data_IF_782365644408
#
_entry.id   IF_782365644408
#
_cell.length_a   1.000
_cell.length_b   1.000
_cell.length_c   1.000
_cell.angle_alpha   90.00
_cell.angle_beta   90.00
_cell.angle_gamma   90.00
#
_symmetry.space_group_name_H-M   'P 1'
#
loop_
_entity.id
_entity.type
_entity.pdbx_description
1 polymer ?
#
# COMPACT_ATOMS: atom_id res chain seq x y z
N UNK A 1 4.46 25.28 -0.57
CA UNK A 1 3.85 25.51 0.86
C UNK A 1 4.21 24.14 1.32
N UNK A 2 4.50 24.21 2.53
CA UNK A 2 5.00 23.69 3.89
C UNK A 2 3.74 22.51 4.30
N UNK A 3 2.85 21.57 3.63
CA UNK A 3 1.79 21.22 3.99
C UNK A 3 2.13 19.27 4.55
N UNK A 4 3.39 19.19 4.27
CA UNK A 4 3.72 17.87 4.11
C UNK A 4 3.76 17.12 5.39
N UNK A 5 4.61 18.15 6.40
CA UNK A 5 4.99 17.93 7.88
C UNK A 5 4.10 18.38 8.57
N UNK A 6 3.19 18.49 8.25
CA UNK A 6 2.01 18.75 9.76
C UNK A 6 1.02 17.62 9.87
N UNK A 7 0.99 16.77 9.00
CA UNK A 7 0.06 15.26 8.69
C UNK A 7 1.17 14.52 9.34
N UNK A 8 2.21 14.21 8.51
CA UNK A 8 3.33 13.11 9.21
C UNK A 8 3.32 13.40 10.91
N UNK A 9 3.55 15.04 11.41
CA UNK A 9 3.78 15.00 12.87
C UNK A 9 2.25 14.68 13.15
N UNK A 10 1.06 15.03 12.99
CA UNK A 10 0.20 14.43 13.58
C UNK A 10 -0.50 13.08 13.53
N UNK A 11 0.31 12.36 12.62
CA UNK A 11 0.30 10.42 12.70
C UNK A 11 1.08 10.07 13.98
N UNK A 12 2.41 10.30 13.35
CA UNK A 12 3.13 10.25 14.81
C UNK A 12 2.68 10.60 16.26
N UNK A 13 2.03 11.69 16.57
CA UNK A 13 1.67 11.90 17.59
C UNK A 13 0.53 10.70 18.11
N UNK A 14 -0.28 10.50 17.38
CA UNK A 14 -1.33 9.81 17.42
C UNK A 14 -1.22 8.29 17.70
N UNK A 15 0.00 7.79 16.77
CA UNK A 15 0.40 6.32 17.49
C UNK A 15 1.02 6.55 18.69
N UNK A 16 1.85 7.86 18.99
CA UNK A 16 2.85 7.51 20.42
C UNK A 16 1.43 8.51 21.57
N UNK A 17 0.31 8.97 21.42
CA UNK A 17 -0.81 8.76 22.03
C UNK A 17 -1.11 7.27 22.65
N UNK A 18 -1.35 6.50 21.18
CA UNK A 18 -1.55 5.03 21.41
C UNK A 18 -0.81 4.15 22.57
N UNK A 19 0.64 4.49 21.91
CA UNK A 19 1.39 3.99 22.76
C UNK A 19 1.44 4.34 24.79
N UNK A 20 1.10 5.68 24.69
CA UNK A 20 1.39 6.12 26.02
C UNK A 20 0.12 5.95 26.87
N UNK A 21 -0.89 5.71 26.19
CA UNK A 21 -2.26 5.23 27.34
C UNK A 21 -2.20 3.53 27.61
N UNK A 22 -1.63 3.09 26.88
CA UNK A 22 -1.29 1.82 27.11
C UNK A 22 -0.63 0.93 28.05
N UNK A 23 0.22 1.92 28.08
CA UNK A 23 1.22 2.10 29.48
C UNK A 23 1.32 2.30 30.78
N UNK A 24 -0.28 3.15 30.59
CA UNK A 24 -0.46 3.84 32.31
C UNK A 24 -1.62 2.71 32.77
N UNK A 25 -2.34 1.78 31.98
CA UNK A 25 -3.70 1.04 32.14
C UNK A 25 -3.16 -0.20 33.18
N UNK A 26 -2.07 -0.21 33.81
CA UNK A 26 -1.78 -1.12 34.62
C UNK A 26 -1.00 -1.00 36.20
N UNK A 27 -2.50 -0.49 36.79
CA UNK A 27 -2.29 -0.74 38.38
C UNK A 27 -1.68 -2.75 39.31
N UNK A 28 -0.20 -2.49 39.19
CA UNK A 28 0.54 -3.76 39.64
C UNK A 28 -0.57 -4.00 40.83
N UNK A 29 -1.33 -4.54 40.92
CA UNK A 29 -1.93 -5.15 42.84
C UNK A 29 -1.04 -6.27 42.25
N UNK A 30 -0.41 -6.43 44.00
CA UNK A 30 0.18 -8.13 44.01
C UNK A 30 -0.86 -9.28 43.60
N UNK A 31 -0.60 -10.13 42.53
CA UNK A 31 -0.86 -11.35 42.46
C UNK A 31 -0.38 -12.14 43.53
N UNK A 32 -1.32 -12.18 44.85
CA UNK A 32 -1.56 -13.58 45.63
C UNK A 32 -1.80 -14.87 44.52
N UNK A 33 -1.07 -15.70 44.84
CA UNK A 33 -0.97 -17.09 44.21
C UNK A 33 -2.73 -17.99 44.67
N UNK A 34 -3.37 -17.51 43.90
CA UNK A 34 -4.92 -18.45 44.20
C UNK A 34 -4.64 -19.05 43.27
N UNK A 35 -4.14 -20.67 43.25
CA UNK A 35 -4.69 -22.21 42.45
C UNK A 35 -5.78 -21.92 42.06
N UNK A 36 -6.78 -21.23 41.62
CA UNK A 36 -8.29 -21.59 41.44
C UNK A 36 -8.72 -21.54 40.04
N UNK A 37 -7.68 -21.45 39.04
CA UNK A 37 -7.99 -20.91 37.65
C UNK A 37 -7.68 -22.49 36.76
N UNK A 38 -8.43 -24.01 37.09
CA UNK A 38 -8.23 -24.79 35.78
C UNK A 38 -9.27 -25.82 36.08
N UNK A 39 -10.64 -25.59 37.39
CA UNK A 39 -11.85 -27.01 37.07
C UNK A 39 -12.12 -26.68 35.75
N UNK A 40 -11.70 -27.94 34.58
CA UNK A 40 -12.60 -27.71 33.53
C UNK A 40 -13.78 -27.60 33.40
N UNK A 41 -14.38 -26.85 33.04
CA UNK A 41 -15.92 -27.15 33.37
C UNK A 41 -16.53 -28.32 32.28
N UNK A 42 -17.24 -29.12 33.37
CA UNK A 42 -17.98 -29.91 33.01
C UNK A 42 -18.68 -30.02 31.30
N UNK A 43 -18.51 -30.49 29.94
CA UNK A 43 -18.86 -30.39 29.21
C UNK A 43 -20.78 -30.40 28.96
N UNK A 44 -21.27 -29.45 29.30
CA UNK A 44 -23.40 -29.47 29.20
C UNK A 44 -23.72 -29.62 27.27
N UNK A 45 -24.72 -30.90 27.42
CA UNK A 45 -25.01 -31.58 26.66
C UNK A 45 -25.57 -30.30 25.28
N UNK A 46 -25.63 -28.96 25.48
CA UNK A 46 -25.88 -28.05 24.54
C UNK A 46 -24.90 -27.02 24.16
N UNK A 47 -23.46 -27.06 25.14
CA UNK A 47 -22.54 -25.44 25.32
C UNK A 47 -21.92 -25.66 23.81
N UNK A 48 -22.68 -25.37 22.39
CA UNK A 48 -21.91 -24.98 21.10
C UNK A 48 -21.49 -23.67 21.18
N UNK A 49 -21.49 -22.87 22.60
CA UNK A 49 -21.76 -21.48 23.03
C UNK A 49 -21.07 -21.04 23.89
N UNK A 50 -19.61 -21.51 24.14
CA UNK A 50 -18.81 -21.19 25.26
C UNK A 50 -17.48 -19.82 24.65
N UNK A 51 -18.00 -18.92 24.07
CA UNK A 51 -16.56 -18.07 24.27
C UNK A 51 -16.29 -17.78 25.39
N UNK A 52 -16.39 -18.82 26.10
CA UNK A 52 -16.08 -18.27 27.42
C UNK A 52 -14.84 -18.48 27.91
N UNK A 53 -13.48 -17.49 27.28
CA UNK A 53 -12.24 -18.20 27.66
C UNK A 53 -12.15 -18.22 28.95
N UNK A 54 -11.90 -19.75 29.91
CA UNK A 54 -11.85 -19.98 30.95
C UNK A 54 -10.37 -19.91 31.89
N UNK A 55 -9.25 -18.19 31.48
CA UNK A 55 -8.75 -18.64 32.02
C UNK A 55 -7.11 -18.66 31.26
N UNK A 56 -7.23 -18.75 29.98
CA UNK A 56 -5.73 -19.03 29.54
C UNK A 56 -5.42 -17.99 28.73
N UNK A 57 -6.35 -16.69 29.06
CA UNK A 57 -5.02 -15.43 28.12
C UNK A 57 -4.43 -14.74 29.51
N UNK A 58 -3.42 -14.85 29.55
CA UNK A 58 -2.31 -14.47 30.67
C UNK A 58 -1.79 -13.52 29.77
N UNK A 59 -1.04 -12.35 30.34
CA UNK A 59 -1.24 -10.76 29.69
C UNK A 59 -0.80 -10.62 28.63
N UNK A 60 -1.05 -10.49 27.49
CA UNK A 60 -0.78 -9.91 26.32
C UNK A 60 -1.76 -10.18 25.07
N UNK A 61 -2.60 -9.10 25.44
CA UNK A 61 -3.85 -9.27 24.27
C UNK A 61 -3.39 -8.20 23.69
N UNK A 62 -2.54 -7.90 23.30
CA UNK A 62 -1.92 -6.79 22.17
C UNK A 62 -0.72 -7.62 21.41
N UNK A 63 -0.44 -7.54 20.21
CA UNK A 63 0.18 -7.82 19.13
C UNK A 63 0.73 -6.63 18.58
N UNK A 64 2.43 -6.38 18.33
CA UNK A 64 2.90 -5.59 17.03
C UNK A 64 3.94 -6.46 16.30
N UNK A 65 3.46 -6.15 14.70
CA UNK A 65 4.18 -6.51 13.58
C UNK A 65 4.94 -5.31 13.07
N UNK A 66 5.81 -6.07 12.33
CA UNK A 66 6.25 -4.98 10.90
C UNK A 66 6.79 -6.28 9.73
N UNK A 67 6.20 -5.71 8.63
CA UNK A 67 6.48 -6.37 7.39
C UNK A 67 7.03 -5.39 6.44
N UNK A 68 8.00 -5.98 6.03
CA UNK A 68 8.92 -5.96 4.82
C UNK A 68 8.70 -5.53 3.52
N UNK A 69 7.84 -5.17 2.43
CA UNK A 69 7.11 -4.95 1.27
C UNK A 69 8.18 -4.84 0.46
N UNK A 70 8.71 -5.44 -1.13
CA UNK A 70 8.97 -5.85 -1.81
C UNK A 70 7.77 -5.46 -2.74
N UNK A 71 7.89 -4.16 -3.65
CA UNK A 71 6.13 -4.01 -4.60
C UNK A 71 6.84 -3.25 -5.79
N UNK A 72 6.31 -3.24 -6.81
CA UNK A 72 6.00 -3.12 -7.82
C UNK A 72 5.29 -2.31 -8.00
N UNK A 73 5.27 -0.89 -8.48
CA UNK A 73 4.28 -0.09 -8.48
C UNK A 73 4.20 0.12 -9.89
N UNK A 74 2.43 0.02 -10.27
CA UNK A 74 2.52 0.61 -11.58
C UNK A 74 1.17 1.26 -11.63
N UNK A 75 1.29 2.22 -12.46
CA UNK A 75 -0.15 3.24 -13.26
C UNK A 75 -0.27 3.54 -14.27
N UNK A 76 -1.72 3.30 -14.97
CA UNK A 76 -1.40 3.28 -16.14
C UNK A 76 -1.98 4.92 -16.46
N UNK A 77 -1.80 5.67 -17.65
CA UNK A 77 -1.62 6.92 -18.19
C UNK A 77 -0.73 7.65 -17.71
N UNK A 78 0.81 6.90 -17.25
CA UNK A 78 1.74 7.51 -17.47
C UNK A 78 2.97 6.76 -18.61
N UNK A 79 2.51 6.98 -19.59
CA UNK A 79 3.17 6.96 -20.62
C UNK A 79 3.35 8.25 -21.12
N UNK A 80 4.61 8.31 -21.38
CA UNK A 80 5.21 9.70 -22.35
C UNK A 80 5.47 10.18 -23.74
N UNK A 81 5.88 8.74 -23.90
CA UNK A 81 6.50 8.88 -25.98
C UNK A 81 5.90 7.34 -26.41
N UNK A 82 6.03 7.71 -27.48
CA UNK A 82 6.03 6.07 -28.54
C UNK A 82 6.90 6.46 -29.53
N UNK A 83 7.63 5.21 -29.52
CA UNK A 83 8.95 4.89 -30.26
C UNK A 83 8.49 3.91 -31.20
N UNK A 84 8.79 4.58 -32.59
CA UNK A 84 8.41 4.20 -33.74
C UNK A 84 9.38 3.77 -34.50
N UNK A 85 9.68 2.97 -35.24
CA UNK A 85 10.72 1.69 -36.00
C UNK A 85 10.11 2.44 -37.71
N UNK A 86 10.98 3.36 -38.19
CA UNK A 86 10.98 3.99 -39.66
C UNK A 86 10.58 2.51 -40.89
N UNK A 87 10.19 1.57 -40.79
CA UNK A 87 9.54 0.55 -41.80
C UNK A 87 7.80 0.31 -42.16
N UNK A 88 7.37 1.65 -41.84
CA UNK A 88 6.06 2.16 -41.91
C UNK A 88 6.00 3.80 -42.14
N UNK A 89 4.77 4.55 -42.27
CA UNK A 89 4.52 5.95 -42.43
C UNK A 89 4.73 6.00 -40.95
N UNK A 90 5.70 7.01 -40.86
CA UNK A 90 6.05 7.71 -39.38
C UNK A 90 4.51 8.49 -38.88
N UNK A 91 3.54 8.42 -39.23
CA UNK A 91 2.43 9.55 -38.73
C UNK A 91 0.96 8.75 -38.91
N UNK A 92 1.06 7.61 -39.17
CA UNK A 92 -0.06 6.51 -39.06
C UNK A 92 -0.27 5.75 -37.92
N UNK A 93 -1.73 6.39 -37.34
CA UNK A 93 -2.77 5.51 -36.27
C UNK A 93 -3.18 3.93 -36.66
N UNK A 94 -3.30 2.70 -36.25
CA UNK A 94 -2.24 2.51 -35.20
C UNK A 94 -0.94 1.96 -35.68
N UNK A 95 -0.23 2.43 -34.61
CA UNK A 95 1.49 2.09 -34.54
C UNK A 95 1.79 0.52 -35.33
N UNK A 96 2.10 0.34 -36.44
CA UNK A 96 2.50 -1.40 -36.62
C UNK A 96 3.73 -1.70 -36.27
N UNK A 97 4.64 -1.01 -36.33
CA UNK A 97 6.14 -1.11 -35.36
C UNK A 97 6.53 -0.34 -34.44
N UNK A 98 5.79 -0.17 -33.32
CA UNK A 98 6.34 0.66 -32.13
C UNK A 98 6.16 0.53 -30.99
N UNK A 99 6.77 1.02 -29.85
CA UNK A 99 6.83 0.84 -28.14
C UNK A 99 6.01 1.64 -27.68
N UNK A 100 5.10 1.46 -26.71
CA UNK A 100 4.90 2.94 -26.06
C UNK A 100 5.52 2.97 -24.67
N UNK A 101 6.50 3.86 -24.35
CA UNK A 101 7.10 3.89 -23.21
C UNK A 101 6.67 5.24 -21.95
N UNK A 102 6.10 4.44 -20.65
CA UNK A 102 5.63 4.55 -19.54
C UNK A 102 5.80 4.10 -18.83
N UNK A 103 5.57 4.27 -17.70
CA UNK A 103 5.33 3.36 -16.33
C UNK A 103 4.08 2.39 -16.32
N UNK A 104 3.20 2.24 -17.30
CA UNK A 104 2.53 1.13 -17.22
C UNK A 104 3.15 -0.01 -17.56
N UNK A 105 2.20 -1.31 -17.09
CA UNK A 105 2.42 -2.53 -16.98
C UNK A 105 3.48 -3.30 -18.08
N UNK A 106 2.77 -2.77 -19.29
CA UNK A 106 3.98 -3.26 -20.09
C UNK A 106 5.14 -2.44 -20.82
N UNK A 107 5.62 -1.22 -20.10
CA UNK A 107 7.11 -0.99 -20.03
C UNK A 107 8.09 -1.76 -19.47
N UNK A 108 9.08 -1.99 -20.23
CA UNK A 108 10.47 -2.59 -19.84
C UNK A 108 11.23 -2.17 -18.49
N UNK A 109 11.09 -0.82 -18.52
CA UNK A 109 11.50 0.47 -17.20
C UNK A 109 11.15 0.31 -16.08
N UNK A 110 10.79 -0.82 -15.31
CA UNK A 110 9.89 -1.12 -14.16
C UNK A 110 10.80 -2.04 -13.12
N UNK A 111 11.62 -1.36 -11.86
CA UNK A 111 12.18 -1.87 -10.99
C UNK A 111 11.19 -1.83 -9.33
N UNK A 112 11.78 -3.01 -8.51
CA UNK A 112 11.61 -3.01 -7.29
C UNK A 112 11.56 -2.02 -6.27
N UNK A 113 10.80 -1.97 -5.50
CA UNK A 113 10.21 -0.81 -4.49
C UNK A 113 10.17 -1.23 -3.18
N UNK A 114 10.88 -0.99 -1.99
CA UNK A 114 10.91 -1.35 -0.55
C UNK A 114 9.73 -0.67 -0.23
N UNK A 115 9.02 -1.32 0.82
CA UNK A 115 7.77 -0.30 1.46
C UNK A 115 8.01 -1.12 2.94
N UNK A 116 7.28 -0.43 4.21
CA UNK A 116 6.95 -1.33 5.13
C UNK A 116 5.37 -1.02 5.50
N UNK A 117 5.07 -1.65 6.42
CA UNK A 117 4.12 -2.19 7.28
C UNK A 117 4.59 -2.28 8.55
N UNK A 118 3.81 -1.17 9.72
CA UNK A 118 3.83 -1.81 10.88
C UNK A 118 2.68 -1.91 11.21
N UNK A 119 2.10 -2.57 12.32
CA UNK A 119 0.60 -3.41 12.64
C UNK A 119 0.33 -3.32 13.85
N UNK A 120 -0.43 -2.44 14.46
CA UNK A 120 -0.92 -3.31 16.17
C UNK A 120 -2.13 -3.94 16.28
N UNK A 121 -2.38 -5.18 16.74
CA UNK A 121 -3.36 -5.41 17.10
C UNK A 121 -3.79 -5.69 18.79
N UNK A 122 -5.07 -5.78 19.20
CA UNK A 122 -5.87 -5.84 20.18
C UNK A 122 -6.72 -6.51 20.17
N UNK A 123 -6.93 -7.66 21.25
CA UNK A 123 -7.65 -8.98 21.48
C UNK A 123 -8.80 -8.26 22.74
N UNK A 124 -10.17 -7.78 22.51
CA UNK A 124 -10.92 -7.06 23.72
C UNK A 124 -11.86 -8.99 24.71
N UNK A 125 -10.87 -8.99 25.48
CA UNK A 125 -11.00 -10.36 26.53
C UNK A 125 -12.55 -10.14 26.92
N UNK A 126 -13.85 -9.04 27.25
CA UNK A 126 -14.83 -9.39 27.33
C UNK A 126 -15.61 -10.01 27.07
N UNK A 127 -15.42 -9.32 24.96
CA UNK A 127 -16.87 -9.95 23.65
C UNK A 127 -15.85 -10.67 22.96
N UNK A 128 -14.66 -11.01 22.77
CA UNK A 128 -13.61 -11.51 21.80
C UNK A 128 -13.67 -10.80 20.53
N UNK A 129 -13.65 -9.65 20.82
CA UNK A 129 -13.32 -8.64 19.40
C UNK A 129 -11.66 -8.74 19.09
N UNK A 130 -11.35 -8.93 18.03
CA UNK A 130 -10.47 -8.38 17.74
C UNK A 130 -10.51 -7.53 16.71
N UNK A 131 -9.41 -5.97 17.12
CA UNK A 131 -9.40 -5.00 17.11
C UNK A 131 -7.62 -4.61 15.52
N UNK A 132 -7.72 -4.68 15.01
CA UNK A 132 -6.36 -4.74 13.85
C UNK A 132 -6.46 -3.07 13.19
N UNK A 133 -4.91 -2.32 13.49
CA UNK A 133 -4.71 -1.24 13.13
C UNK A 133 -3.22 -1.41 11.83
N UNK A 134 -3.12 -1.48 10.95
CA UNK A 134 -2.13 -1.33 10.27
C UNK A 134 -1.63 -0.02 9.18
N UNK A 135 -0.53 0.32 9.68
CA UNK A 135 0.10 1.46 8.85
C UNK A 135 0.87 1.10 8.09
N UNK A 136 0.81 1.24 6.07
CA UNK A 136 1.82 0.59 5.17
C UNK A 136 2.33 2.15 5.00
N UNK A 137 3.56 2.29 4.48
CA UNK A 137 4.63 2.87 3.85
C UNK A 137 5.24 2.44 2.67
N UNK A 138 5.12 3.21 1.25
CA UNK A 138 5.61 2.62 -0.61
C UNK A 138 6.37 4.30 -0.62
N UNK A 139 7.18 4.08 -0.81
CA UNK A 139 8.04 4.96 -1.51
C UNK A 139 8.11 5.06 -3.12
N UNK A 140 7.72 5.77 -3.94
CA UNK A 140 8.25 5.11 -5.48
C UNK A 140 8.79 5.90 -6.22
N UNK A 141 9.79 5.77 -6.57
CA UNK A 141 10.57 6.56 -7.55
C UNK A 141 10.59 6.21 -8.59
N UNK A 142 10.53 6.33 -9.98
CA UNK A 142 11.16 5.46 -11.39
C UNK A 142 11.11 7.11 -12.01
N UNK A 143 12.72 6.53 -12.76
CA UNK A 143 13.04 7.47 -14.03
C UNK A 143 13.22 6.58 -15.14
N UNK A 144 12.95 6.62 -16.25
CA UNK A 144 12.77 6.55 -17.36
C UNK A 144 13.57 7.58 -18.56
N UNK A 145 14.09 7.28 -19.60
CA UNK A 145 14.78 8.24 -20.66
C UNK A 145 15.48 7.01 -21.98
N UNK A 146 14.55 7.59 -22.53
CA UNK A 146 14.31 7.21 -24.52
C UNK A 146 15.15 8.05 -25.25
N UNK A 147 15.89 7.63 -25.97
CA UNK A 147 16.61 8.36 -27.16
C UNK A 147 16.72 7.97 -28.36
N UNK A 148 16.15 8.31 -29.26
CA UNK A 148 16.26 7.95 -30.74
C UNK A 148 17.17 7.68 -31.08
N UNK A 149 17.35 6.64 -31.35
CA UNK A 149 18.89 5.78 -32.36
C UNK A 149 18.84 6.31 -33.81
N UNK A 150 18.31 7.12 -34.36
CA UNK A 150 18.22 7.75 -35.87
C UNK A 150 17.77 6.63 -36.71
N UNK A 151 17.03 5.43 -36.00
CA UNK A 151 16.27 4.75 -37.37
C UNK A 151 14.70 4.61 -37.10
N UNK A 152 14.22 5.43 -36.12
CA UNK A 152 12.89 5.69 -35.70
C UNK A 152 12.42 6.84 -35.90
N UNK A 153 11.37 7.54 -35.41
CA UNK A 153 10.18 9.06 -34.72
C UNK A 153 10.14 8.13 -33.24
N UNK A 154 10.47 9.42 -32.63
CA UNK A 154 10.23 9.65 -30.84
C UNK A 154 8.76 10.60 -31.07
N UNK A 155 7.92 10.33 -30.62
CA UNK A 155 6.77 10.93 -30.68
C UNK A 155 6.40 11.32 -29.21
N UNK A 156 6.29 12.46 -28.85
CA UNK A 156 5.97 13.06 -27.21
C UNK A 156 4.07 13.07 -27.23
N UNK A 157 3.89 12.32 -26.55
CA UNK A 157 2.40 12.21 -26.07
C UNK A 157 1.78 13.79 -25.29
N UNK A 158 2.56 14.22 -24.59
CA UNK A 158 1.89 15.36 -24.03
C UNK A 158 2.47 17.08 -24.03
N UNK A 159 3.05 16.83 -25.46
CA UNK A 159 3.48 17.78 -26.60
C UNK A 159 2.83 17.52 -28.49
N UNK A 160 2.56 19.21 -28.59
CA UNK A 160 2.31 18.87 -29.76
C UNK A 160 2.96 18.09 -30.67
N UNK A 161 2.54 17.17 -31.53
CA UNK A 161 3.14 16.19 -32.30
C UNK A 161 3.77 16.89 -33.75
N UNK A 162 2.86 18.20 -34.09
CA UNK A 162 3.26 18.96 -35.40
C UNK A 162 3.59 20.17 -34.97
N UNK A 163 4.13 21.00 -35.96
CA UNK A 163 4.60 22.51 -35.94
C UNK A 163 3.74 23.12 -36.53
N UNK A 164 3.66 24.84 -36.79
CA UNK A 164 3.02 25.53 -37.30
C UNK A 164 2.72 24.88 -39.13
N UNK A 165 3.51 24.71 -39.12
CA UNK A 165 3.49 23.84 -41.03
C UNK A 165 2.93 22.98 -40.80
N UNK A 166 2.68 21.68 -40.03
CA UNK A 166 2.37 20.43 -40.00
C UNK A 166 3.58 19.58 -40.41
N UNK A 167 4.59 19.77 -39.81
CA UNK A 167 5.76 18.85 -40.01
C UNK A 167 5.90 18.27 -38.73
N UNK A 168 5.83 16.68 -38.63
CA UNK A 168 6.34 16.14 -37.23
C UNK A 168 7.04 16.55 -36.82
N UNK A 169 7.36 17.17 -35.28
CA UNK A 169 7.99 16.97 -34.37
C UNK A 169 8.80 15.73 -34.08
N UNK A 170 10.11 15.66 -34.98
CA UNK A 170 10.36 14.34 -34.51
C UNK A 170 11.51 14.70 -33.01
N UNK A 171 11.63 14.03 -32.03
CA UNK A 171 12.39 14.35 -30.66
C UNK A 171 13.20 13.41 -30.91
N UNK A 172 14.82 14.00 -30.40
CA UNK A 172 15.63 13.33 -30.14
C UNK A 172 15.71 12.42 -28.49
N UNK A 173 15.46 12.81 -27.53
CA UNK A 173 15.55 12.24 -26.61
C UNK A 173 13.81 12.90 -25.51
N UNK A 174 13.35 11.90 -24.78
CA UNK A 174 12.28 11.98 -23.83
C UNK A 174 12.60 11.39 -22.58
N UNK A 175 12.50 12.19 -21.56
CA UNK A 175 12.97 11.67 -20.01
C UNK A 175 11.39 11.65 -19.54
N UNK A 176 11.05 10.67 -18.56
CA UNK A 176 9.92 11.09 -17.86
C UNK A 176 10.45 10.42 -16.41
N UNK A 177 10.23 11.72 -15.03
CA UNK A 177 10.04 11.12 -13.73
C UNK A 177 8.92 10.89 -12.79
N UNK A 178 8.68 9.54 -12.61
CA UNK A 178 7.81 9.52 -11.49
C UNK A 178 8.24 9.33 -10.18
N UNK A 179 7.27 10.37 -9.44
CA UNK A 179 7.94 9.92 -7.71
C UNK A 179 6.14 10.28 -7.11
N UNK A 180 6.20 9.51 -5.90
CA UNK A 180 5.52 9.52 -5.10
C UNK A 180 5.41 8.48 -3.99
N UNK A 181 4.78 9.05 -2.65
CA UNK A 181 4.79 8.48 -1.33
C UNK A 181 2.93 8.18 -0.97
N UNK A 182 3.13 6.59 -1.39
CA UNK A 182 1.76 5.88 -0.39
C UNK A 182 2.12 5.61 0.44
N UNK A 183 1.07 6.33 1.14
CA UNK A 183 0.71 5.78 2.60
C UNK A 183 -0.67 5.09 2.89
N UNK A 184 -0.49 4.31 3.51
CA UNK A 184 -2.25 3.35 3.81
C UNK A 184 -2.42 3.49 5.04
N UNK A 185 -3.52 3.48 5.99
CA UNK A 185 -4.15 3.05 7.20
C UNK A 185 -5.22 2.36 7.11
N UNK A 186 -5.18 1.10 7.69
CA UNK A 186 -5.83 0.19 7.60
C UNK A 186 -6.23 -0.67 8.79
N UNK A 187 -7.86 -0.03 9.18
CA UNK A 187 -8.78 -0.53 10.63
C UNK A 187 -9.61 -1.56 10.38
N UNK A 188 -9.46 -2.58 11.28
CA UNK A 188 -10.11 -3.82 10.96
C UNK A 188 -10.97 -4.12 12.33
N UNK A 189 -11.43 -4.65 12.30
CA UNK A 189 -12.48 -5.07 13.29
C UNK A 189 -13.11 -6.18 13.00
N UNK A 190 -12.82 -7.55 14.04
CA UNK A 190 -13.34 -8.70 13.67
C UNK A 190 -14.00 -9.30 15.07
N UNK A 191 -15.01 -10.76 14.81
CA UNK A 191 -15.22 -11.20 15.76
C UNK A 191 -15.43 -12.87 15.52
N UNK A 192 -14.55 -13.86 16.39
CA UNK A 192 -14.35 -15.06 15.95
C UNK A 192 -15.95 -15.77 16.19
N UNK A 193 -16.65 -16.29 16.01
CA UNK A 193 -18.10 -17.02 16.03
C UNK A 193 -17.72 -18.88 15.98
N UNK A 194 -17.91 -19.67 17.16
CA UNK A 194 -17.79 -21.29 17.17
C UNK A 194 -19.10 -21.41 16.59
N UNK A 195 -19.66 -21.97 15.60
CA UNK A 195 -20.69 -22.37 14.85
C UNK A 195 -20.50 -24.04 14.95
N UNK A 196 -19.43 -24.67 14.93
CA UNK A 196 -19.08 -26.18 15.61
C UNK A 196 -17.86 -26.70 16.34
N UNK A 197 -17.60 -27.76 16.83
CA UNK A 197 -16.37 -27.79 17.36
C UNK A 197 -15.34 -27.94 15.97
N UNK A 198 -15.53 -28.00 14.77
CA UNK A 198 -14.46 -28.06 13.70
C UNK A 198 -14.64 -26.59 12.58
N UNK A 199 -15.82 -25.90 12.93
CA UNK A 199 -16.21 -25.09 12.05
C UNK A 199 -16.18 -23.49 12.95
N UNK A 200 -15.25 -22.69 12.64
CA UNK A 200 -15.22 -21.81 13.07
C UNK A 200 -15.56 -20.18 12.47
N UNK A 201 -16.48 -19.19 12.67
CA UNK A 201 -16.49 -18.04 11.50
C UNK A 201 -15.52 -16.94 11.86
N UNK A 202 -15.22 -16.22 11.20
CA UNK A 202 -14.54 -15.14 12.13
C UNK A 202 -14.74 -14.03 10.83
N UNK A 203 -16.38 -13.58 10.59
CA UNK A 203 -16.65 -12.12 10.75
C UNK A 203 -15.43 -10.68 10.69
N UNK A 204 -15.10 -10.04 9.58
CA UNK A 204 -14.43 -9.11 9.90
C UNK A 204 -14.97 -7.50 9.13
N UNK A 205 -15.13 -6.29 9.53
CA UNK A 205 -15.12 -5.66 9.29
C UNK A 205 -14.16 -4.56 8.87
N UNK A 206 -13.62 -3.90 7.80
CA UNK A 206 -12.17 -2.85 7.96
C UNK A 206 -13.05 -1.54 6.56
N UNK A 207 -12.29 -0.20 7.58
CA UNK A 207 -11.73 0.58 6.66
C UNK A 207 -10.53 0.83 6.39
N UNK A 208 -10.22 0.95 5.00
CA UNK A 208 -8.89 1.42 4.82
C UNK A 208 -8.98 2.75 4.33
N UNK A 209 -8.15 4.03 4.53
CA UNK A 209 -7.71 5.03 4.19
C UNK A 209 -6.44 5.03 3.29
N UNK A 210 -6.29 5.64 2.42
CA UNK A 210 -5.25 6.18 1.80
C UNK A 210 -5.08 7.59 0.98
N UNK A 211 -3.81 7.64 1.09
CA UNK A 211 -3.01 9.01 1.28
C UNK A 211 -2.20 9.19 -0.23
N UNK A 212 -1.82 9.51 -1.05
CA UNK A 212 -1.25 9.27 -2.18
C UNK A 212 -0.53 10.54 -2.69
N UNK A 213 0.38 11.28 -2.63
CA UNK A 213 1.14 12.41 -3.55
C UNK A 213 2.17 11.83 -4.20
N UNK A 214 1.67 12.22 -5.62
CA UNK A 214 2.22 12.21 -6.76
C UNK A 214 3.07 13.01 -7.32
N UNK A 215 3.75 13.15 -7.99
CA UNK A 215 4.94 13.79 -8.94
C UNK A 215 5.38 13.02 -9.85
N UNK A 216 4.78 14.08 -11.20
CA UNK A 216 5.27 13.41 -12.76
C UNK A 216 5.83 14.18 -13.78
N UNK A 217 6.79 14.20 -13.81
CA UNK A 217 7.75 15.15 -14.56
C UNK A 217 7.99 14.64 -16.16
N UNK A 218 7.73 15.13 -17.03
CA UNK A 218 7.91 14.68 -18.64
C UNK A 218 9.09 15.99 -18.60
N UNK A 219 10.25 15.49 -19.50
CA UNK A 219 11.10 16.54 -20.62
C UNK A 219 11.03 15.80 -21.79
N UNK A 220 11.37 16.68 -22.63
CA UNK A 220 11.27 16.40 -24.07
C UNK A 220 12.49 17.49 -24.88
N UNK A 221 13.35 16.85 -25.27
CA UNK A 221 14.69 17.28 -25.87
C UNK A 221 14.23 17.30 -27.91
N UNK A 222 14.07 18.22 -28.44
CA UNK A 222 14.17 18.36 -29.30
C UNK A 222 15.62 19.11 -30.17
N UNK A 223 16.19 19.06 -31.15
CA UNK A 223 17.36 19.34 -31.41
C UNK A 223 17.07 20.77 -32.24
#
# INVERSE_FOLDING_TARGET
MKKNNFLNKTLFSLAAALFASSAIAIPKDPCAPKDVCCEEPLPGPFAFSYPKDVGLSCPRDFYVHGEFLLMKPSEEGLEYAMDQDKTGASNIFPLLNGKIKGFSRNSDEWDWRYGFRAGFGFYAMHDAWNFQADWTYIKIKSDSEVTNGGTGVLLPLFYPTTDAFNNTINMHNASARWSGDYNTMDLMIGKPYHVSRYFTSNPMFGLRAGWIDQDYHIRYFQD
#
